data_IF_876510874295
#
_entry.id   IF_876510874295
#
_cell.length_a   1.000
_cell.length_b   1.000
_cell.length_c   1.000
_cell.angle_alpha   90.00
_cell.angle_beta   90.00
_cell.angle_gamma   90.00
#
_symmetry.space_group_name_H-M   'P 1'
#
loop_
_entity.id
_entity.type
_entity.pdbx_description
1 polymer ?
#
# COMPACT_ATOMS: atom_id res chain seq x y z
N UNK A 1 -22.70 3.35 5.87
CA UNK A 1 -21.36 3.64 6.37
C UNK A 1 -20.67 2.62 5.60
N UNK A 2 -21.30 1.25 5.47
CA UNK A 2 -20.57 0.35 4.71
C UNK A 2 -19.61 0.56 3.48
N UNK A 3 -20.78 1.71 2.64
CA UNK A 3 -20.32 2.20 1.48
C UNK A 3 -19.74 3.06 1.11
N UNK A 4 -19.03 3.66 2.07
CA UNK A 4 -17.70 4.78 2.26
C UNK A 4 -15.92 3.85 2.81
N UNK A 5 -16.94 2.48 3.38
CA UNK A 5 -15.48 2.06 3.61
C UNK A 5 -14.11 1.36 2.07
N UNK A 6 -15.76 1.28 1.39
CA UNK A 6 -15.38 0.15 -0.32
C UNK A 6 -14.12 1.17 -1.13
N UNK A 7 -14.76 2.56 -1.27
CA UNK A 7 -13.84 3.36 -2.10
C UNK A 7 -12.46 3.02 -2.12
N UNK A 8 -11.83 2.84 -0.90
CA UNK A 8 -10.43 2.86 -0.68
C UNK A 8 -9.90 1.55 -1.11
N UNK A 9 -10.78 0.72 -1.93
CA UNK A 9 -9.95 -0.87 -2.07
C UNK A 9 -9.46 -0.66 -3.93
N UNK A 10 -8.92 0.27 -4.25
CA UNK A 10 -8.74 0.02 -5.34
C UNK A 10 -7.95 -0.47 -6.01
N UNK A 11 -6.90 -1.42 -4.75
CA UNK A 11 -5.57 -2.27 -5.20
C UNK A 11 -5.99 -3.74 -5.14
N UNK A 12 -6.44 -4.61 -6.04
CA UNK A 12 -6.15 -6.02 -6.43
C UNK A 12 -6.88 -6.93 -5.32
N UNK A 13 -7.14 -6.99 -4.31
CA UNK A 13 -7.67 -7.62 -3.65
C UNK A 13 -8.39 -8.77 -5.14
N UNK A 14 -8.01 -9.98 -5.13
CA UNK A 14 -8.43 -10.96 -6.28
C UNK A 14 -9.35 -11.72 -5.19
N UNK A 15 -10.71 -11.12 -5.19
CA UNK A 15 -11.84 -12.36 -4.82
C UNK A 15 -12.83 -12.03 -5.93
N UNK A 16 -12.44 -12.41 -6.86
CA UNK A 16 -12.82 -13.02 -8.33
C UNK A 16 -12.41 -14.32 -8.72
N UNK A 17 -13.60 -15.35 -8.59
CA UNK A 17 -13.99 -16.41 -8.97
C UNK A 17 -14.88 -17.16 -7.71
N UNK A 18 -15.88 -16.83 -7.63
CA UNK A 18 -17.02 -18.20 -6.79
C UNK A 18 -17.83 -18.54 -8.52
N UNK A 19 -17.24 -19.44 -8.97
CA UNK A 19 -17.79 -19.98 -10.15
C UNK A 19 -19.34 -20.68 -9.95
N UNK A 20 -19.65 -20.15 -10.96
CA UNK A 20 -21.55 -20.40 -11.55
C UNK A 20 -22.15 -21.73 -11.02
N UNK A 21 -20.74 -22.65 -11.15
CA UNK A 21 -21.65 -24.28 -10.69
C UNK A 21 -21.17 -24.45 -9.26
N UNK A 22 -20.57 -23.77 -8.44
CA UNK A 22 -20.55 -23.44 -7.05
C UNK A 22 -21.95 -23.01 -6.67
N UNK A 23 -22.16 -22.10 -7.31
CA UNK A 23 -23.64 -21.25 -6.79
C UNK A 23 -24.90 -22.25 -6.73
N UNK A 24 -24.94 -22.90 -8.15
CA UNK A 24 -25.97 -23.84 -8.37
C UNK A 24 -26.39 -25.12 -7.73
N UNK A 25 -24.79 -25.80 -7.00
CA UNK A 25 -24.61 -26.70 -6.58
C UNK A 25 -24.90 -26.42 -4.97
N UNK A 26 -24.83 -25.37 -4.81
CA UNK A 26 -25.13 -24.73 -2.97
C UNK A 26 -26.50 -24.68 -3.07
N UNK A 27 -27.20 -24.06 -3.86
CA UNK A 27 -28.91 -23.72 -4.12
C UNK A 27 -29.11 -25.27 -4.42
N UNK A 28 -29.09 -26.09 -5.14
CA UNK A 28 -29.55 -27.62 -5.39
C UNK A 28 -29.55 -28.09 -3.95
N UNK A 29 -28.86 -28.28 -2.83
CA UNK A 29 -28.44 -28.58 -2.16
C UNK A 29 -29.16 -28.01 -0.45
N UNK A 30 -29.37 -26.54 -0.69
CA UNK A 30 -30.03 -26.35 0.23
C UNK A 30 -32.03 -26.01 -0.23
N UNK A 31 -32.33 -26.26 -1.59
CA UNK A 31 -33.36 -26.41 -1.65
C UNK A 31 -34.60 -27.44 -1.56
N UNK A 32 -35.08 -27.37 -0.72
CA UNK A 32 -36.55 -28.17 -0.16
C UNK A 32 -36.00 -29.09 1.27
N UNK A 33 -35.02 -28.31 2.14
CA UNK A 33 -34.47 -28.63 3.51
C UNK A 33 -34.66 -27.61 4.20
N UNK A 34 -34.96 -27.61 5.06
CA UNK A 34 -35.09 -26.59 6.48
C UNK A 34 -33.73 -26.23 7.24
N UNK A 35 -33.18 -24.76 7.58
CA UNK A 35 -32.21 -24.16 8.20
C UNK A 35 -31.65 -25.60 9.25
N UNK A 36 -32.46 -25.78 10.10
CA UNK A 36 -31.69 -26.88 10.66
C UNK A 36 -31.14 -28.53 10.26
N UNK A 37 -31.89 -28.71 9.13
CA UNK A 37 -31.58 -30.18 8.60
C UNK A 37 -30.24 -29.49 7.98
N UNK A 38 -30.26 -28.69 7.32
CA UNK A 38 -28.87 -28.13 6.86
C UNK A 38 -27.45 -27.97 7.34
N UNK A 39 -28.01 -27.12 9.09
CA UNK A 39 -26.84 -27.28 9.45
C UNK A 39 -26.23 -28.46 10.23
N UNK A 40 -27.06 -29.70 10.25
CA UNK A 40 -26.95 -30.84 11.20
C UNK A 40 -26.60 -31.80 10.40
N UNK A 41 -26.08 -30.89 8.66
CA UNK A 41 -25.84 -32.54 7.71
C UNK A 41 -24.15 -32.35 7.95
N UNK A 42 -23.12 -33.61 8.10
CA UNK A 42 -21.66 -33.65 7.79
C UNK A 42 -20.89 -32.56 6.85
N UNK A 43 -21.84 -32.52 5.37
CA UNK A 43 -21.48 -31.46 4.22
C UNK A 43 -20.87 -30.16 4.85
N UNK A 44 -22.15 -29.52 5.96
CA UNK A 44 -22.16 -27.77 6.45
C UNK A 44 -20.79 -27.82 7.87
N UNK A 45 -20.58 -29.19 8.60
CA UNK A 45 -20.01 -29.55 9.82
C UNK A 45 -18.47 -29.33 9.00
N UNK A 46 -18.31 -29.64 7.71
CA UNK A 46 -17.31 -30.03 7.20
C UNK A 46 -16.58 -28.65 6.59
N UNK A 47 -17.74 -28.57 6.18
CA UNK A 47 -17.30 -26.96 5.75
C UNK A 47 -16.96 -26.07 6.41
N UNK A 48 -17.84 -25.50 7.98
CA UNK A 48 -17.17 -25.15 9.11
C UNK A 48 -16.25 -25.21 9.52
N UNK A 49 -15.76 -26.72 9.45
CA UNK A 49 -14.08 -26.89 10.00
C UNK A 49 -13.37 -26.28 9.14
N UNK A 50 -13.57 -26.86 7.91
CA UNK A 50 -12.48 -25.73 6.99
C UNK A 50 -12.15 -24.01 6.92
N UNK A 51 -13.44 -23.62 7.05
CA UNK A 51 -13.72 -22.28 7.41
C UNK A 51 -12.39 -21.89 8.71
N UNK A 52 -13.04 -22.65 9.85
CA UNK A 52 -11.99 -22.70 10.56
C UNK A 52 -10.92 -22.60 10.50
N UNK A 53 -10.03 -24.10 9.88
CA UNK A 53 -9.32 -24.09 9.81
C UNK A 53 -8.19 -22.83 9.07
N UNK A 54 -9.17 -22.47 7.75
CA UNK A 54 -8.61 -21.18 7.41
C UNK A 54 -8.33 -20.53 7.53
N UNK A 55 -9.31 -19.89 8.59
CA UNK A 55 -9.35 -18.70 9.15
C UNK A 55 -7.87 -18.96 10.16
N UNK A 56 -7.63 -19.79 10.44
CA UNK A 56 -6.50 -20.46 11.81
C UNK A 56 -5.61 -19.67 11.24
N UNK A 57 -5.59 -20.47 9.61
CA UNK A 57 -4.50 -20.20 8.54
C UNK A 57 -3.68 -18.92 7.89
N UNK A 58 -5.08 -17.79 7.96
CA UNK A 58 -4.87 -16.48 7.05
C UNK A 58 -3.89 -15.62 8.13
N UNK A 59 -2.87 -15.99 8.45
CA UNK A 59 -1.16 -14.82 8.77
C UNK A 59 -0.58 -14.72 7.73
N UNK A 60 -0.85 -13.46 7.30
CA UNK A 60 0.17 -12.47 6.46
C UNK A 60 0.50 -12.35 5.11
N UNK A 61 -0.64 -12.72 3.80
CA UNK A 61 -0.10 -12.26 2.79
C UNK A 61 0.06 -10.67 2.81
N UNK A 62 0.91 -10.34 3.24
CA UNK A 62 1.33 -8.62 3.27
C UNK A 62 1.37 -8.22 1.91
N UNK A 63 0.52 -7.44 1.19
CA UNK A 63 0.58 -6.73 -0.01
C UNK A 63 1.84 -5.85 -0.03
N UNK A 64 2.92 -6.06 -1.05
CA UNK A 64 3.97 -5.07 -1.27
C UNK A 64 3.16 -3.53 -1.12
N UNK A 65 4.03 -2.58 -0.58
CA UNK A 65 3.75 -1.11 -0.74
C UNK A 65 3.92 -0.92 -1.84
N UNK A 66 3.66 0.38 -2.65
CA UNK A 66 3.66 1.00 -3.53
C UNK A 66 5.22 1.61 -3.58
N UNK A 67 6.24 1.54 -2.44
CA UNK A 67 7.29 1.89 -2.74
C UNK A 67 8.48 0.58 -3.09
N UNK A 68 7.69 -0.44 -2.37
CA UNK A 68 8.46 -1.80 -2.44
C UNK A 68 8.10 -2.08 -3.43
N UNK A 69 6.84 -2.02 -4.38
CA UNK A 69 6.50 -2.38 -5.86
C UNK A 69 7.65 -1.80 -6.90
N UNK A 70 7.24 0.00 -6.70
CA UNK A 70 8.76 0.48 -7.36
C UNK A 70 9.81 0.32 -7.24
N UNK A 71 10.28 -0.06 -6.10
CA UNK A 71 11.64 -0.73 -5.95
C UNK A 71 11.85 -1.61 -6.88
N UNK A 72 11.01 -2.48 -6.72
CA UNK A 72 11.47 -3.92 -7.12
C UNK A 72 10.98 -3.90 -8.86
N UNK A 73 10.34 -3.09 -9.79
CA UNK A 73 10.80 -2.21 -11.05
C UNK A 73 11.68 -2.26 -11.96
N UNK A 74 12.09 -1.04 -10.53
CA UNK A 74 13.75 -0.45 -10.87
C UNK A 74 14.73 -1.40 -10.77
N UNK A 75 14.42 -2.24 -10.01
CA UNK A 75 15.42 -3.56 -10.07
C UNK A 75 15.68 -4.64 -10.88
N UNK A 76 14.13 -4.95 -11.54
CA UNK A 76 14.24 -5.87 -12.64
C UNK A 76 14.39 -5.16 -14.08
N UNK A 77 14.51 -3.52 -14.05
CA UNK A 77 14.82 -3.05 -15.69
C UNK A 77 16.18 -2.65 -15.97
N UNK A 78 15.99 -2.86 -17.38
CA UNK A 78 17.62 -3.43 -17.48
C UNK A 78 18.60 -2.18 -18.22
N UNK A 79 17.99 -0.73 -17.85
CA UNK A 79 18.41 0.24 -17.91
C UNK A 79 19.73 1.18 -17.28
N UNK A 80 20.91 1.63 -18.09
CA UNK A 80 21.75 1.67 -17.56
C UNK A 80 21.38 2.59 -16.43
N UNK A 81 22.85 2.41 -15.04
CA UNK A 81 22.42 2.54 -13.53
C UNK A 81 22.48 4.21 -13.60
N UNK A 82 23.51 5.07 -14.15
CA UNK A 82 23.80 6.50 -14.01
C UNK A 82 22.26 7.21 -14.20
N UNK A 83 21.10 6.74 -15.15
CA UNK A 83 19.62 7.35 -15.21
C UNK A 83 19.14 6.65 -14.19
N UNK A 84 19.00 5.88 -13.20
CA UNK A 84 18.21 4.86 -12.41
C UNK A 84 18.16 5.46 -11.26
N UNK A 85 17.04 5.74 -10.32
CA UNK A 85 16.92 5.82 -8.85
C UNK A 85 15.80 4.53 -8.36
N UNK A 86 16.53 4.06 -7.56
CA UNK A 86 15.51 2.55 -6.58
C UNK A 86 15.60 3.26 -5.54
N UNK A 87 14.35 3.44 -5.54
CA UNK A 87 13.71 4.19 -4.05
C UNK A 87 14.11 3.47 -2.87
N UNK A 88 14.41 4.03 -2.02
CA UNK A 88 14.34 3.22 -0.55
C UNK A 88 13.03 3.61 0.10
N UNK A 89 12.71 2.61 1.05
CA UNK A 89 11.44 2.29 1.68
C UNK A 89 11.71 2.03 3.16
N UNK A 90 10.47 2.58 3.79
CA UNK A 90 10.72 2.40 5.62
C UNK A 90 10.31 1.07 5.54
N UNK A 91 10.08 0.49 6.91
CA UNK A 91 9.75 -0.74 7.38
C UNK A 91 8.26 -0.76 7.58
N UNK A 92 7.26 0.24 6.94
CA UNK A 92 6.05 0.09 7.00
C UNK A 92 6.10 0.05 5.18
N UNK A 93 6.83 0.75 4.49
CA UNK A 93 6.54 0.57 3.00
C UNK A 93 6.11 2.39 2.66
N UNK A 94 6.34 3.01 3.66
CA UNK A 94 6.71 4.28 2.85
C UNK A 94 7.66 4.72 1.88
N UNK A 95 7.93 5.78 1.23
CA UNK A 95 8.94 6.38 0.65
C UNK A 95 9.58 7.02 1.60
N UNK A 96 11.14 6.48 2.01
CA UNK A 96 12.13 7.61 3.11
C UNK A 96 12.08 8.83 2.02
N UNK A 97 12.00 9.94 2.78
CA UNK A 97 12.21 11.53 2.34
C UNK A 97 13.00 11.64 1.03
N UNK A 98 14.17 11.18 1.27
CA UNK A 98 15.39 11.19 0.92
C UNK A 98 15.63 10.71 -0.41
N UNK A 99 15.68 10.43 -1.81
CA UNK A 99 16.12 9.35 -2.50
C UNK A 99 17.51 10.17 -3.39
N UNK A 100 18.38 9.12 -3.76
CA UNK A 100 19.46 9.80 -3.76
C UNK A 100 19.56 8.65 -5.34
N UNK A 101 20.49 9.02 -6.40
CA UNK A 101 20.44 8.46 -7.56
C UNK A 101 21.86 7.47 -7.46
N UNK A 102 22.30 6.16 -7.70
CA UNK A 102 23.29 5.45 -7.51
C UNK A 102 24.10 5.71 -8.14
N UNK A 103 25.87 5.88 -7.62
CA UNK A 103 26.81 6.18 -8.57
C UNK A 103 26.97 7.65 -8.35
N UNK A 104 26.19 8.40 -7.85
CA UNK A 104 25.98 10.21 -8.33
C UNK A 104 25.59 10.60 -6.85
N UNK A 105 26.12 12.35 -6.99
CA UNK A 105 25.72 13.03 -5.88
C UNK A 105 24.52 13.82 -5.98
N UNK A 106 23.80 13.65 -7.32
CA UNK A 106 21.94 14.44 -7.01
C UNK A 106 21.01 13.50 -6.26
N UNK A 107 20.23 13.80 -5.23
CA UNK A 107 19.26 13.65 -4.78
C UNK A 107 17.73 14.44 -4.78
N UNK A 108 16.50 13.47 -4.58
CA UNK A 108 15.47 14.50 -4.62
C UNK A 108 15.03 13.79 -3.49
N UNK A 109 13.73 14.84 -2.83
CA UNK A 109 12.58 14.89 -2.17
C UNK A 109 11.55 14.45 -2.86
N UNK A 110 11.25 12.79 -1.78
CA UNK A 110 9.73 12.40 -1.98
C UNK A 110 8.60 12.52 -0.70
N UNK A 111 7.47 12.44 -0.73
CA UNK A 111 6.58 12.72 -0.07
C UNK A 111 6.30 11.05 0.54
N UNK A 112 6.07 10.42 1.59
CA UNK A 112 5.44 9.62 1.98
C UNK A 112 5.17 8.33 1.44
N UNK A 113 4.23 8.75 0.27
CA UNK A 113 2.74 8.61 -0.56
C UNK A 113 3.60 8.25 -1.89
N UNK A 114 5.01 8.54 -2.19
CA UNK A 114 5.40 8.71 -3.22
C UNK A 114 5.40 9.57 -4.28
N UNK A 115 5.48 11.06 -3.77
CA UNK A 115 5.08 12.27 -4.65
C UNK A 115 6.04 12.87 -4.84
N UNK A 116 7.22 13.25 -5.78
CA UNK A 116 8.15 13.88 -6.23
C UNK A 116 8.26 15.08 -6.38
N UNK A 117 8.97 15.59 -4.26
CA UNK A 117 8.61 17.15 -4.16
C UNK A 117 9.62 17.94 -4.64
N UNK A 118 10.76 17.55 -5.22
CA UNK A 118 11.44 18.48 -5.73
C UNK A 118 12.24 17.71 -7.23
N UNK A 119 13.06 18.20 -7.93
CA UNK A 119 14.23 18.45 -8.96
C UNK A 119 15.06 17.56 -8.04
N UNK A 120 16.13 16.69 -9.03
CA UNK A 120 17.09 16.17 -9.08
C UNK A 120 17.86 17.35 -8.57
N UNK A 121 19.24 17.20 -7.35
CA UNK A 121 20.04 18.45 -6.60
C UNK A 121 21.27 17.95 -6.14
N UNK A 122 22.39 19.02 -6.35
CA UNK A 122 23.42 17.79 -5.42
C UNK A 122 23.94 19.02 -3.97
N UNK A 123 22.59 19.89 -4.12
CA UNK A 123 22.86 20.65 -2.79
C UNK A 123 21.36 20.59 -1.55
N UNK A 124 20.95 19.25 -1.77
CA UNK A 124 19.69 18.53 -0.98
C UNK A 124 20.76 18.07 -0.25
N UNK A 125 20.71 18.44 1.48
CA UNK A 125 21.34 17.73 2.97
C UNK A 125 20.00 16.89 3.56
N UNK A 126 18.99 17.65 3.58
CA UNK A 126 17.86 16.74 4.02
C UNK A 126 16.38 16.89 3.74
N UNK A 127 15.48 16.24 3.53
CA UNK A 127 14.68 16.26 2.75
C UNK A 127 13.10 15.97 3.65
N UNK A 128 13.60 16.16 5.32
CA UNK A 128 12.98 15.69 6.44
C UNK A 128 11.52 17.59 6.26
N UNK A 129 11.83 18.31 6.25
CA UNK A 129 11.32 19.70 6.23
C UNK A 129 10.12 19.72 4.93
N UNK A 130 10.87 19.57 3.47
CA UNK A 130 10.21 19.58 2.52
C UNK A 130 8.71 18.67 3.08
N UNK A 131 9.09 17.10 2.85
CA UNK A 131 8.56 16.13 3.06
C UNK A 131 7.16 16.59 4.48
N UNK A 132 7.74 17.25 5.53
CA UNK A 132 6.71 17.80 6.71
C UNK A 132 5.64 18.51 6.30
N UNK A 133 6.40 19.84 5.72
CA UNK A 133 5.82 20.89 4.62
C UNK A 133 4.65 20.43 3.87
N UNK A 134 5.36 19.41 2.87
CA UNK A 134 4.10 19.29 2.09
C UNK A 134 2.70 18.00 2.40
N UNK A 135 2.90 17.40 3.98
CA UNK A 135 2.10 16.46 4.19
C UNK A 135 1.35 17.72 4.90
N UNK A 136 1.54 19.11 5.17
CA UNK A 136 0.77 19.97 6.35
C UNK A 136 -0.02 20.34 5.20
N UNK A 137 0.81 20.83 4.01
CA UNK A 137 -0.15 21.49 3.06
C UNK A 137 -1.05 20.57 2.22
N UNK A 138 -1.12 18.91 2.51
CA UNK A 138 -1.99 18.14 1.67
C UNK A 138 -3.34 18.36 2.65
N UNK A 139 -3.08 18.22 4.05
CA UNK A 139 -4.19 17.98 5.48
C UNK A 139 -5.30 19.21 5.27
N UNK A 140 -4.92 20.25 4.39
CA UNK A 140 -5.51 21.80 4.39
C UNK A 140 -5.87 22.18 6.09
N UNK A 141 -4.64 21.82 6.96
CA UNK A 141 -4.50 21.95 8.21
C UNK A 141 -4.46 23.75 8.64
N UNK A 142 -5.85 24.08 8.65
CA UNK A 142 -6.62 25.33 8.93
C UNK A 142 -5.93 25.37 10.79
N UNK A 143 -4.52 26.31 10.60
CA UNK A 143 -4.37 26.36 12.49
C UNK A 143 -3.02 25.85 12.63
N UNK A 144 -2.58 24.84 11.61
CA UNK A 144 -1.29 24.86 11.87
C UNK A 144 0.13 25.30 11.34
N UNK A 145 0.86 25.98 12.01
CA UNK A 145 1.91 26.20 11.16
C UNK A 145 3.06 25.35 10.61
N UNK A 146 3.20 25.51 9.26
CA UNK A 146 3.45 25.21 8.08
C UNK A 146 5.21 25.60 8.32
N UNK A 147 6.25 24.44 8.12
CA UNK A 147 7.01 24.88 8.86
C UNK A 147 7.85 25.53 7.09
N UNK A 148 9.03 26.13 7.90
CA UNK A 148 9.70 27.22 6.84
C UNK A 148 11.16 26.30 6.19
N UNK A 149 11.07 26.20 4.84
CA UNK A 149 12.29 25.02 4.66
C UNK A 149 13.38 25.77 3.89
N UNK A 150 14.80 25.73 4.17
CA UNK A 150 15.97 25.97 2.86
C UNK A 150 15.45 25.20 1.71
N UNK A 151 16.69 25.93 0.85
CA UNK A 151 16.64 25.50 -0.55
C UNK A 151 17.38 23.94 -0.22
N UNK A 152 18.11 23.80 0.41
CA UNK A 152 18.96 22.21 0.90
C UNK A 152 17.68 21.63 1.68
N UNK A 153 16.70 21.49 1.93
CA UNK A 153 15.41 20.90 2.39
C UNK A 153 15.81 21.02 3.78
N UNK A 154 16.76 21.58 4.19
CA UNK A 154 16.67 21.68 6.23
C UNK A 154 15.29 22.51 6.49
N UNK A 155 15.21 22.66 7.95
CA UNK A 155 14.56 23.60 8.44
C UNK A 155 15.40 24.82 8.54
N UNK A 156 14.23 26.08 7.95
CA UNK A 156 14.75 27.10 8.68
C UNK A 156 14.68 27.69 9.67
N UNK A 157 16.28 27.66 10.14
CA UNK A 157 15.77 28.87 11.87
C UNK A 157 15.12 29.78 11.89
N UNK A 158 13.97 30.32 12.72
CA UNK A 158 13.38 31.09 13.07
C UNK A 158 14.08 32.17 13.91
#
# INVERSE_FOLDING_TARGET
MVLSYLKEQNHKTSFSHVDSLSIYTFYSYCKGRTYEEILKSNMVRILMLLVVAMAVITETVQALSDCEEHRNREMKSSAPLPMRLIPNCDKNGDYLPMQCFKDSKFCRCYSKDGDLLTPPSTKLKSCDCIAKKNEMQKKNAAGSSIPQCNADGTYKKS
#
